data_IF_996565065366
#
_entry.id   IF_996565065366
#
_cell.length_a   1.000
_cell.length_b   1.000
_cell.length_c   1.000
_cell.angle_alpha   90.00
_cell.angle_beta   90.00
_cell.angle_gamma   90.00
#
_symmetry.space_group_name_H-M   'P 1'
#
loop_
_entity.id
_entity.type
_entity.pdbx_description
1 polymer ?
#
# COMPACT_ATOMS: atom_id res chain seq x y z
N UNK A 1 38.14 20.51 -21.91
CA UNK A 1 37.04 20.66 -21.12
C UNK A 1 37.06 21.50 -19.82
N UNK A 2 35.93 22.45 -20.35
CA UNK A 2 35.75 23.59 -19.30
C UNK A 2 35.22 23.42 -18.61
N UNK A 3 35.34 23.64 -17.00
CA UNK A 3 35.49 23.31 -15.84
C UNK A 3 34.02 23.85 -15.37
N UNK A 4 33.45 25.16 -16.31
CA UNK A 4 32.03 25.44 -16.02
C UNK A 4 30.65 24.32 -16.37
N UNK A 5 31.19 23.26 -17.38
CA UNK A 5 30.36 22.21 -17.87
C UNK A 5 30.70 21.17 -16.97
N UNK A 6 31.61 20.72 -16.46
CA UNK A 6 32.23 19.66 -15.78
C UNK A 6 31.13 19.99 -14.03
N UNK A 7 30.92 21.36 -13.32
CA UNK A 7 30.28 21.73 -12.47
C UNK A 7 28.70 21.62 -13.03
N UNK A 8 28.93 21.87 -14.03
CA UNK A 8 26.88 21.75 -14.47
C UNK A 8 26.51 20.12 -14.25
N UNK A 9 27.38 19.44 -15.01
CA UNK A 9 27.33 17.91 -14.97
C UNK A 9 27.04 17.08 -14.17
N UNK A 10 27.88 17.46 -13.03
CA UNK A 10 28.29 17.09 -11.43
C UNK A 10 26.75 17.92 -10.69
N UNK A 11 26.14 19.29 -10.49
CA UNK A 11 24.70 19.30 -10.04
C UNK A 11 23.39 18.75 -10.78
N UNK A 12 23.53 18.46 -11.80
CA UNK A 12 22.79 17.25 -12.74
C UNK A 12 22.12 16.09 -12.08
N UNK A 13 23.74 15.17 -12.08
CA UNK A 13 23.94 14.46 -11.46
C UNK A 13 23.59 13.76 -10.07
N UNK A 14 23.52 15.26 -9.02
CA UNK A 14 23.27 14.58 -7.78
C UNK A 14 21.71 15.15 -7.78
N UNK A 15 21.06 15.61 -8.89
CA UNK A 15 20.08 16.11 -8.54
C UNK A 15 18.95 14.79 -8.74
N UNK A 16 19.46 14.04 -9.81
CA UNK A 16 18.75 12.84 -10.49
C UNK A 16 18.96 11.74 -9.15
N UNK A 17 19.88 11.84 -8.21
CA UNK A 17 19.65 10.94 -6.64
C UNK A 17 18.86 11.33 -6.10
N UNK A 18 18.54 12.67 -5.79
CA UNK A 18 17.29 12.79 -5.19
C UNK A 18 15.99 12.31 -5.53
N UNK A 19 15.58 12.31 -6.83
CA UNK A 19 14.47 12.19 -7.67
C UNK A 19 13.89 10.52 -6.97
N UNK A 20 15.29 9.77 -7.15
CA UNK A 20 15.40 8.36 -6.30
C UNK A 20 14.87 7.89 -4.67
N UNK A 21 14.95 8.85 -4.02
CA UNK A 21 14.31 8.49 -2.65
C UNK A 21 13.24 7.62 -3.28
N UNK A 22 13.16 6.39 -1.78
CA UNK A 22 12.17 5.58 -1.62
C UNK A 22 11.36 6.48 -1.07
N UNK A 23 9.89 6.43 -1.44
CA UNK A 23 9.09 7.33 -0.68
C UNK A 23 8.90 6.99 0.71
N UNK A 24 8.94 7.96 1.63
CA UNK A 24 9.14 7.40 3.24
C UNK A 24 7.41 6.68 3.39
N UNK A 25 7.80 6.73 4.38
CA UNK A 25 6.36 5.40 4.96
C UNK A 25 4.71 6.09 4.57
N UNK A 26 4.06 5.32 3.68
CA UNK A 26 2.78 6.06 3.73
C UNK A 26 2.20 5.64 4.29
N UNK A 27 0.75 6.60 4.95
CA UNK A 27 -0.23 5.64 5.66
C UNK A 27 -0.62 3.96 5.42
N UNK A 28 -0.82 4.16 4.05
CA UNK A 28 -1.40 2.98 3.78
C UNK A 28 0.29 2.12 3.79
N UNK A 29 1.53 1.60 3.90
CA UNK A 29 2.14 1.00 4.22
C UNK A 29 1.99 0.59 5.75
N UNK A 30 2.39 1.91 6.53
CA UNK A 30 1.80 1.64 8.18
C UNK A 30 0.45 1.05 8.37
N UNK A 31 -0.27 1.21 7.58
CA UNK A 31 -1.87 0.22 8.01
C UNK A 31 -1.47 -1.16 7.74
N UNK A 32 -0.77 -1.55 6.49
CA UNK A 32 -0.66 -2.85 6.10
C UNK A 32 -0.03 -3.48 6.89
N UNK A 33 1.34 -3.06 7.30
CA UNK A 33 2.27 -3.48 8.31
C UNK A 33 1.49 -3.87 9.98
N UNK A 34 0.50 -2.98 10.51
CA UNK A 34 -0.04 -3.18 11.51
C UNK A 34 -1.14 -4.87 11.30
N UNK A 35 -1.69 -4.80 9.74
CA UNK A 35 -2.44 -5.63 9.38
C UNK A 35 -1.91 -7.12 9.56
N UNK A 36 -0.79 -6.97 8.62
CA UNK A 36 0.31 -8.19 8.71
C UNK A 36 0.46 -8.94 10.17
N UNK A 37 0.62 -7.76 11.10
CA UNK A 37 1.44 -8.01 12.51
C UNK A 37 0.15 -8.23 13.48
N UNK A 38 -1.00 -7.87 13.16
CA UNK A 38 -2.35 -8.54 14.05
C UNK A 38 -3.22 -9.24 13.40
N UNK A 39 -2.98 -9.53 11.63
CA UNK A 39 -4.94 -10.23 11.69
C UNK A 39 -4.21 -11.17 10.33
N UNK A 40 -3.07 -10.97 9.70
CA UNK A 40 -2.85 -11.99 8.23
C UNK A 40 -1.56 -12.82 9.26
N UNK A 41 -1.97 -13.51 9.92
CA UNK A 41 -1.28 -14.39 10.32
C UNK A 41 -1.99 -16.13 11.19
N UNK A 42 -1.80 -17.01 10.75
CA UNK A 42 -0.32 -17.16 10.43
C UNK A 42 -0.34 -17.27 9.10
N UNK A 43 0.74 -16.88 8.47
CA UNK A 43 1.12 -16.79 6.93
C UNK A 43 1.87 -17.92 6.80
N UNK A 44 2.50 -18.54 5.51
CA UNK A 44 3.25 -18.87 4.73
C UNK A 44 4.27 -18.21 4.04
N UNK A 45 4.07 -17.16 3.62
CA UNK A 45 5.37 -16.08 3.42
C UNK A 45 5.82 -15.49 5.02
N UNK A 46 7.12 -15.23 4.40
CA UNK A 46 8.21 -14.38 5.27
C UNK A 46 7.35 -13.09 5.84
N UNK A 47 7.51 -12.33 6.89
CA UNK A 47 7.27 -10.91 7.20
C UNK A 47 7.64 -10.13 6.04
N UNK A 48 9.05 -10.07 5.73
CA UNK A 48 9.39 -9.27 4.19
C UNK A 48 8.79 -9.71 2.75
N UNK A 49 8.58 -10.92 3.09
CA UNK A 49 7.26 -11.11 1.72
C UNK A 49 6.16 -10.82 1.75
N UNK A 50 5.28 -10.83 3.00
CA UNK A 50 3.83 -10.24 3.24
C UNK A 50 4.08 -8.33 3.33
N UNK A 51 4.93 -8.14 3.35
CA UNK A 51 5.48 -6.36 2.55
C UNK A 51 5.82 -5.96 1.74
N UNK A 52 6.16 -6.96 1.08
CA UNK A 52 6.69 -6.78 -0.51
C UNK A 52 4.97 -7.26 -1.25
N UNK A 53 4.16 -8.20 -0.72
CA UNK A 53 2.91 -8.10 -1.15
C UNK A 53 2.20 -6.89 -0.63
N UNK A 54 1.78 -6.39 -0.11
CA UNK A 54 1.30 -5.53 0.19
C UNK A 54 1.51 -4.15 -0.56
N UNK A 55 2.78 -4.13 -0.63
CA UNK A 55 3.76 -2.73 -1.73
C UNK A 55 2.85 -2.74 -2.75
N UNK A 56 2.77 -4.41 -3.65
CA UNK A 56 2.27 -4.31 -4.39
C UNK A 56 0.63 -4.02 -4.70
N UNK A 57 0.13 -4.77 -3.47
CA UNK A 57 -1.24 -4.28 -3.42
C UNK A 57 -1.80 -3.31 -3.67
N UNK A 58 -1.44 -2.47 -2.56
CA UNK A 58 -1.35 -0.65 -2.47
C UNK A 58 -1.25 -0.53 -3.89
N UNK A 59 -0.21 -0.54 -4.52
CA UNK A 59 -0.07 0.08 -5.73
C UNK A 59 -0.83 -0.33 -6.95
N UNK A 60 -1.54 -2.15 -6.66
CA UNK A 60 -2.31 -2.20 -7.48
C UNK A 60 -4.01 -1.68 -7.55
N UNK A 61 -4.45 -1.18 -6.37
CA UNK A 61 -4.98 -0.17 -5.93
C UNK A 61 -5.19 1.06 -6.21
N UNK A 62 -4.35 2.06 -6.36
CA UNK A 62 -4.31 2.95 -6.90
C UNK A 62 -4.99 3.95 -7.90
N UNK A 63 -5.52 2.92 -9.11
CA UNK A 63 -6.82 3.92 -10.05
C UNK A 63 -8.00 4.14 -9.44
N UNK A 64 -8.15 3.14 -7.94
CA UNK A 64 -9.09 2.97 -7.68
C UNK A 64 -9.29 3.98 -6.27
N UNK A 65 -8.65 4.57 -6.18
CA UNK A 65 -8.72 5.45 -4.65
C UNK A 65 -9.92 6.19 -4.20
N UNK A 66 -11.02 6.19 -3.42
CA UNK A 66 -11.90 7.18 -3.03
C UNK A 66 -13.29 6.76 -4.02
N UNK A 67 -13.02 5.17 -4.57
CA UNK A 67 -14.55 4.40 -4.78
C UNK A 67 -14.97 4.12 -3.88
N UNK A 68 -16.39 3.47 -3.52
CA UNK A 68 -17.10 2.83 -2.91
C UNK A 68 -17.72 1.80 -3.62
N UNK A 69 -17.84 0.51 -2.99
CA UNK A 69 -18.62 -0.85 -3.46
C UNK A 69 -19.58 -0.74 -2.62
N UNK A 70 -20.84 -1.60 -2.92
CA UNK A 70 -21.44 -1.98 -1.89
C UNK A 70 -21.26 -3.40 -2.34
N UNK A 71 -21.87 -4.44 -1.52
CA UNK A 71 -21.77 -5.46 -1.53
C UNK A 71 -22.77 -6.15 -1.02
N UNK A 72 -23.85 -7.08 -1.61
CA UNK A 72 -25.06 -7.61 -1.23
C UNK A 72 -24.62 -9.23 -0.66
N UNK A 73 -24.49 -9.15 0.47
CA UNK A 73 -24.20 -10.74 1.22
C UNK A 73 -25.46 -11.55 2.25
N UNK A 74 -25.09 -12.93 2.25
CA UNK A 74 -25.98 -13.21 2.90
C UNK A 74 -25.65 -13.34 4.50
N UNK A 75 -25.94 -13.26 5.25
CA UNK A 75 -25.97 -13.42 6.70
C UNK A 75 -25.54 -14.89 7.08
N UNK A 76 -23.86 -14.64 7.41
CA UNK A 76 -23.50 -16.08 7.49
C UNK A 76 -22.25 -15.86 8.61
N UNK A 77 -21.37 -16.56 9.27
CA UNK A 77 -20.12 -16.03 10.05
C UNK A 77 -19.19 -15.88 8.85
N UNK A 78 -18.54 -16.21 7.94
CA UNK A 78 -17.67 -15.27 7.35
C UNK A 78 -17.72 -14.03 6.59
N UNK A 79 -18.97 -13.75 6.26
CA UNK A 79 -19.31 -12.56 5.44
C UNK A 79 -19.35 -11.85 6.60
N UNK A 80 -19.72 -11.99 7.42
CA UNK A 80 -19.53 -11.11 8.93
C UNK A 80 -18.06 -10.66 9.38
N UNK A 81 -17.41 -11.73 9.12
CA UNK A 81 -16.02 -11.60 9.30
C UNK A 81 -15.36 -10.61 8.36
N UNK A 82 -15.59 -10.96 6.97
CA UNK A 82 -15.29 -10.34 5.70
C UNK A 82 -15.87 -8.51 6.03
N UNK A 83 -17.05 -8.72 6.61
CA UNK A 83 -17.81 -6.93 6.45
C UNK A 83 -17.18 -6.42 8.07
N UNK A 84 -16.86 -7.17 8.67
CA UNK A 84 -16.25 -6.20 10.47
C UNK A 84 -14.89 -6.03 10.49
N UNK A 85 -14.27 -6.65 9.74
CA UNK A 85 -12.60 -6.95 10.06
C UNK A 85 -12.03 -6.70 8.28
N UNK A 86 -12.33 -7.25 7.18
CA UNK A 86 -11.47 -7.33 6.22
C UNK A 86 -11.98 -6.21 4.81
N UNK A 87 -13.22 -5.49 4.89
CA UNK A 87 -13.42 -4.45 4.72
C UNK A 87 -12.58 -3.11 5.26
N UNK A 88 -12.75 -3.20 6.73
CA UNK A 88 -12.05 -2.18 7.72
C UNK A 88 -10.35 -1.93 6.92
N UNK A 89 -9.81 -3.46 6.92
CA UNK A 89 -8.51 -3.55 6.62
C UNK A 89 -8.26 -3.15 4.84
N UNK A 90 -8.95 -3.38 3.63
CA UNK A 90 -8.89 -3.21 2.70
C UNK A 90 -9.13 -1.11 2.99
N UNK A 91 -10.15 -0.83 3.36
CA UNK A 91 -10.01 0.33 3.16
C UNK A 91 -8.92 1.30 4.03
N UNK A 92 -8.41 0.99 5.50
CA UNK A 92 -6.96 1.47 5.85
C UNK A 92 -5.79 1.26 4.58
N UNK A 93 -5.78 0.37 3.90
CA UNK A 93 -4.56 0.30 3.33
C UNK A 93 -4.93 0.50 1.99
N UNK A 94 -6.30 0.79 1.38
CA UNK A 94 -5.90 1.34 -0.20
C UNK A 94 -6.93 1.97 0.05
N UNK A 95 -7.69 3.10 0.82
CA UNK A 95 -8.62 3.95 0.65
C UNK A 95 -9.72 4.09 -0.16
N UNK A 96 -10.19 2.77 -0.02
CA UNK A 96 -11.37 2.28 -1.11
C UNK A 96 -12.40 1.89 0.01
N UNK A 97 -13.85 1.93 -0.07
CA UNK A 97 -14.47 1.61 0.68
C UNK A 97 -15.87 0.35 0.75
N UNK A 98 -15.56 -0.33 1.50
CA UNK A 98 -16.79 -1.39 1.04
C UNK A 98 -17.98 -1.80 1.99
N UNK A 99 -19.05 -1.55 1.24
CA UNK A 99 -20.04 -1.65 2.49
C UNK A 99 -20.84 -2.93 2.04
N UNK A 100 -21.46 -3.50 3.45
CA UNK A 100 -22.23 -4.54 3.30
C UNK A 100 -23.32 -4.48 3.55
N UNK A 101 -24.54 -5.15 2.94
CA UNK A 101 -26.02 -4.63 2.60
C UNK A 101 -26.17 -6.57 2.89
#
# INVERSE_FOLDING_TARGET
MNGKKAFFCVVAALALIFLSAPCWASPQMDAAKKWVDDEFQPSTLTKDQQMKEMEWFIKASAPFKGMEIKVVSKTIATHEYEAKVLAKAFEEITGIKVAFD
#
